data_IF_528540971394
#
_entry.id   IF_528540971394
#
_cell.length_a   1.000
_cell.length_b   1.000
_cell.length_c   1.000
_cell.angle_alpha   90.00
_cell.angle_beta   90.00
_cell.angle_gamma   90.00
#
_symmetry.space_group_name_H-M   'P 1'
#
loop_
_entity.id
_entity.type
_entity.pdbx_description
1 polymer ?
#
# COMPACT_ATOMS: atom_id res chain seq x y z
N UNK A 1 -10.41 7.29 0.28
CA UNK A 1 -9.12 7.40 -0.58
C UNK A 1 -8.15 8.13 0.34
N UNK A 2 -6.95 7.35 0.47
CA UNK A 2 -5.45 8.06 0.91
C UNK A 2 -4.68 8.18 -0.35
N UNK A 3 -3.57 9.18 0.61
CA UNK A 3 -3.09 9.87 -0.43
C UNK A 3 -1.28 9.80 0.14
N UNK A 4 -0.48 10.02 -0.59
CA UNK A 4 0.65 9.94 -0.54
C UNK A 4 1.38 10.47 1.01
N UNK A 5 1.01 11.64 1.07
CA UNK A 5 1.03 12.30 2.56
C UNK A 5 0.62 11.15 3.56
N UNK A 6 -0.60 10.58 3.69
CA UNK A 6 -1.00 9.87 4.78
C UNK A 6 0.04 8.33 5.17
N UNK A 7 0.29 8.09 3.54
CA UNK A 7 1.39 7.06 3.32
C UNK A 7 2.58 7.38 4.14
N UNK A 8 2.85 8.35 4.21
CA UNK A 8 4.51 8.64 4.32
C UNK A 8 4.09 9.09 6.13
N UNK A 9 2.81 9.77 6.70
CA UNK A 9 2.66 9.30 8.23
C UNK A 9 2.79 8.64 8.56
N UNK A 10 1.72 7.48 8.15
CA UNK A 10 1.58 6.10 8.68
C UNK A 10 2.58 5.38 8.74
N UNK A 11 3.15 5.22 7.88
CA UNK A 11 4.97 4.23 7.86
C UNK A 11 6.08 4.94 8.81
N UNK A 12 6.03 6.43 9.07
CA UNK A 12 6.07 7.37 10.28
C UNK A 12 6.25 6.88 11.49
N UNK A 13 4.88 6.74 11.56
CA UNK A 13 4.01 6.65 12.96
C UNK A 13 4.04 4.85 13.44
N UNK A 14 3.37 4.22 12.07
CA UNK A 14 3.11 2.86 12.75
C UNK A 14 4.69 2.04 12.87
N UNK A 15 5.39 2.31 12.10
CA UNK A 15 6.87 2.11 11.61
C UNK A 15 8.16 1.85 11.97
N UNK A 16 7.93 3.66 12.77
CA UNK A 16 9.22 4.35 12.63
C UNK A 16 10.18 4.52 11.25
N UNK A 17 10.09 4.36 10.22
CA UNK A 17 10.56 4.24 8.94
C UNK A 17 11.17 3.56 8.61
N UNK A 18 11.21 2.09 9.54
CA UNK A 18 12.00 0.95 9.88
C UNK A 18 12.18 0.00 8.09
N UNK A 19 13.41 0.51 7.38
CA UNK A 19 13.53 -0.06 6.56
C UNK A 19 13.74 -1.47 6.21
N UNK A 20 13.60 -2.17 7.10
CA UNK A 20 13.79 -3.54 7.14
C UNK A 20 11.95 -4.39 6.84
N UNK A 21 10.94 -3.69 7.01
CA UNK A 21 9.89 -3.85 6.36
C UNK A 21 9.63 -3.98 4.93
N UNK A 22 8.93 -4.98 4.52
CA UNK A 22 8.55 -4.98 2.91
C UNK A 22 6.88 -4.51 2.72
N UNK A 23 6.65 -4.26 1.48
CA UNK A 23 5.58 -3.94 1.40
C UNK A 23 4.51 -4.49 0.81
N UNK A 24 3.37 -5.07 1.50
CA UNK A 24 2.05 -5.93 1.23
C UNK A 24 0.96 -5.86 0.72
N UNK A 25 0.45 -5.99 -0.12
CA UNK A 25 -1.20 -5.83 -0.58
C UNK A 25 -1.86 -6.68 0.38
N UNK A 26 -2.63 -6.33 1.44
CA UNK A 26 -3.72 -7.12 1.69
C UNK A 26 -4.98 -7.00 1.58
N UNK A 27 -5.92 -7.93 0.84
CA UNK A 27 -7.01 -7.78 0.82
C UNK A 27 -8.18 -8.46 1.88
N UNK A 28 -9.04 -7.62 2.22
CA UNK A 28 -9.98 -7.42 3.54
C UNK A 28 -11.85 -7.90 2.38
N UNK A 29 -12.14 -8.13 3.49
CA UNK A 29 -13.68 -8.67 3.12
C UNK A 29 -14.65 -8.96 4.71
N UNK A 30 -16.23 -8.23 4.03
CA UNK A 30 -16.91 -7.61 5.14
C UNK A 30 -17.19 -9.91 5.48
N UNK A 31 -17.33 -9.78 7.06
CA UNK A 31 -17.34 -10.87 8.07
C UNK A 31 -19.09 -11.23 7.44
N UNK A 32 -19.04 -12.48 7.18
CA UNK A 32 -20.40 -12.80 7.05
C UNK A 32 -21.55 -13.20 8.18
N UNK A 33 -21.06 -12.96 9.29
CA UNK A 33 -21.65 -12.85 10.64
C UNK A 33 -21.65 -11.43 11.02
N UNK A 34 -20.60 -10.46 10.63
CA UNK A 34 -21.11 -9.76 11.49
C UNK A 34 -20.75 -8.46 10.34
N UNK A 35 -21.28 -7.95 9.39
CA UNK A 35 -20.93 -7.06 8.47
C UNK A 35 -20.35 -5.56 8.67
N UNK A 36 -20.10 -5.25 9.96
CA UNK A 36 -19.52 -4.24 10.60
C UNK A 36 -17.81 -4.67 10.66
N UNK A 37 -17.29 -5.78 10.77
CA UNK A 37 -16.13 -6.58 10.48
C UNK A 37 -15.83 -6.51 9.25
N UNK A 38 -14.23 -5.88 9.40
CA UNK A 38 -13.44 -6.55 7.89
C UNK A 38 -12.89 -7.62 8.50
N UNK A 39 -12.95 -8.71 7.74
CA UNK A 39 -11.95 -10.05 7.75
C UNK A 39 -10.65 -9.73 6.63
N UNK A 40 -9.61 -10.76 7.10
CA UNK A 40 -8.79 -11.14 5.92
C UNK A 40 -8.93 -12.15 5.15
N UNK A 41 -8.38 -11.78 3.87
CA UNK A 41 -9.51 -12.36 2.69
C UNK A 41 -8.18 -12.87 1.97
N UNK A 42 -6.73 -12.23 2.22
CA UNK A 42 -5.26 -12.68 1.47
C UNK A 42 -4.66 -11.29 1.44
N UNK A 43 -3.78 -11.97 0.97
CA UNK A 43 -2.12 -11.07 0.77
C UNK A 43 -1.46 -11.58 -0.52
N UNK A 44 -0.78 -10.31 -0.96
CA UNK A 44 0.26 -10.84 -2.30
C UNK A 44 1.12 -9.68 -1.98
N UNK A 45 2.61 -10.18 -2.24
CA UNK A 45 3.68 -8.63 -2.24
C UNK A 45 3.67 -7.70 -3.41
N UNK A 46 4.01 -6.36 -2.89
CA UNK A 46 3.98 -5.63 -3.97
C UNK A 46 5.46 -5.61 -4.19
N UNK A 47 5.93 -6.00 -5.67
CA UNK A 47 6.77 -5.52 -6.14
C UNK A 47 7.44 -4.23 -6.10
N UNK A 48 6.62 -3.20 -6.99
CA UNK A 48 7.06 -1.63 -7.65
C UNK A 48 5.55 -0.71 -7.28
N UNK A 49 5.96 0.46 -7.49
CA UNK A 49 5.50 1.42 -7.59
C UNK A 49 5.49 2.37 -8.49
N UNK A 50 4.67 2.85 -9.03
CA UNK A 50 5.19 4.18 -10.06
C UNK A 50 3.97 5.05 -9.74
N UNK A 51 4.19 6.72 -10.21
CA UNK A 51 3.76 7.82 -10.18
C UNK A 51 3.22 8.14 -11.56
N UNK A 52 2.17 8.13 -11.57
CA UNK A 52 1.10 8.78 -12.90
C UNK A 52 0.74 10.20 -12.36
N UNK A 53 1.51 10.78 -13.13
CA UNK A 53 1.15 12.69 -13.60
C UNK A 53 -0.06 12.98 -13.88
N UNK A 54 -0.65 12.20 -14.49
CA UNK A 54 -1.80 12.32 -15.06
C UNK A 54 -3.05 12.21 -14.72
N UNK A 55 -3.60 11.18 -14.33
CA UNK A 55 -3.90 10.71 -12.53
C UNK A 55 -3.79 11.27 -11.58
N UNK A 56 -2.53 11.32 -11.14
CA UNK A 56 -2.45 12.05 -10.23
C UNK A 56 -2.41 10.93 -8.90
N UNK A 57 -1.59 10.01 -9.59
CA UNK A 57 -1.82 8.67 -8.34
C UNK A 57 -0.34 7.94 -8.17
N UNK A 58 -0.29 7.52 -7.46
CA UNK A 58 0.73 6.77 -6.53
C UNK A 58 0.22 5.07 -7.03
N UNK A 59 0.73 4.62 -7.69
CA UNK A 59 0.36 2.98 -8.07
C UNK A 59 1.15 2.08 -7.71
N UNK A 60 1.04 1.20 -6.83
CA UNK A 60 1.60 0.11 -6.20
C UNK A 60 1.27 -1.54 -7.17
N UNK A 61 2.16 -2.03 -7.69
CA UNK A 61 1.97 -3.27 -8.38
C UNK A 61 2.37 -4.54 -7.69
N UNK A 62 1.42 -5.37 -7.63
CA UNK A 62 1.53 -6.91 -6.77
C UNK A 62 2.23 -7.17 -7.99
N UNK A 63 3.48 -8.15 -7.68
CA UNK A 63 3.96 -9.67 -8.45
C UNK A 63 4.04 -10.78 -7.59
N UNK A 64 4.08 -11.66 -7.80
CA UNK A 64 4.26 -13.07 -7.06
C UNK A 64 5.74 -13.71 -7.32
N UNK A 65 5.97 -13.11 -8.36
CA UNK A 65 7.10 -13.58 -9.14
C UNK A 65 8.63 -12.93 -8.99
N UNK A 66 8.25 -11.42 -8.61
CA UNK A 66 9.12 -10.84 -8.13
C UNK A 66 9.44 -10.12 -6.53
N UNK A 67 10.56 -10.01 -6.33
CA UNK A 67 11.04 -9.64 -4.93
C UNK A 67 10.51 -8.64 -4.32
N UNK A 68 9.55 -8.57 -3.12
CA UNK A 68 9.36 -7.57 -2.61
C UNK A 68 9.58 -6.20 -1.89
N UNK A 69 9.29 -5.06 -2.27
CA UNK A 69 9.77 -4.02 -2.39
C UNK A 69 9.62 -3.85 -0.49
N UNK A 70 11.25 -3.22 -0.64
CA UNK A 70 10.92 -2.48 0.79
C UNK A 70 10.85 -1.06 1.15
N UNK A 71 10.62 -1.09 2.24
CA UNK A 71 10.50 0.17 2.71
C UNK A 71 11.18 1.31 2.72
N UNK A 72 12.32 0.83 2.75
CA UNK A 72 13.78 1.82 2.59
C UNK A 72 14.30 2.49 1.21
N UNK A 73 13.47 1.46 0.07
CA UNK A 73 13.51 2.25 -1.10
C UNK A 73 12.23 2.95 -1.31
N UNK A 74 11.20 2.52 -1.02
CA UNK A 74 9.96 3.32 -1.11
C UNK A 74 10.37 4.93 -0.27
N UNK A 75 10.69 5.07 1.00
CA UNK A 75 10.49 5.95 1.84
C UNK A 75 11.41 7.37 1.05
N UNK A 76 12.66 6.57 0.21
CA UNK A 76 13.64 7.42 -0.04
C UNK A 76 13.18 8.00 -1.66
N UNK A 77 12.37 7.31 -2.06
CA UNK A 77 11.68 8.13 -3.48
C UNK A 77 10.26 9.07 -2.60
N UNK A 78 9.48 8.46 -1.82
CA UNK A 78 8.67 9.62 -1.22
C UNK A 78 9.19 10.90 -0.21
N UNK A 79 10.28 10.89 0.38
CA UNK A 79 10.59 11.76 0.74
C UNK A 79 11.37 12.83 -0.41
N UNK A 80 11.90 12.11 -2.03
CA UNK A 80 12.37 13.61 -2.68
C UNK A 80 11.07 14.24 -3.85
N UNK A 81 9.70 13.36 -3.25
CA UNK A 81 8.48 13.68 -3.98
C UNK A 81 8.02 15.60 -3.57
N UNK A 82 8.06 15.92 -4.41
CA UNK A 82 7.16 17.58 -4.16
C UNK A 82 5.89 17.82 -4.11
N UNK A 83 5.42 19.05 -3.07
CA UNK A 83 4.52 19.01 -2.23
C UNK A 83 2.97 18.83 -3.16
N UNK A 84 3.07 18.89 -4.27
CA UNK A 84 2.18 18.81 -5.24
C UNK A 84 1.90 17.25 -5.72
N UNK A 85 2.55 16.76 -5.55
CA UNK A 85 2.54 15.21 -5.92
C UNK A 85 2.35 14.00 -4.38
N UNK A 86 2.49 15.07 -3.17
CA UNK A 86 2.38 14.14 -1.52
C UNK A 86 0.89 13.94 -1.61
N UNK A 87 0.39 15.21 -2.71
CA UNK A 87 -1.14 14.82 -2.35
C UNK A 87 -1.77 14.15 -3.41
N UNK A 88 -1.23 13.26 -4.27
CA UNK A 88 -1.47 12.12 -5.00
C UNK A 88 -2.33 10.94 -4.51
N UNK A 89 -3.59 10.77 -5.39
CA UNK A 89 -3.93 9.19 -4.59
C UNK A 89 -3.12 8.04 -4.81
N UNK A 90 -3.31 7.24 -3.53
CA UNK A 90 -2.61 5.95 -3.37
C UNK A 90 -3.57 4.83 -3.44
N UNK A 91 -2.67 4.05 -5.01
CA UNK A 91 -3.64 2.94 -5.38
C UNK A 91 -2.74 1.50 -4.97
N UNK A 92 -3.68 0.21 -5.92
CA UNK A 92 -3.25 -0.94 -5.71
C UNK A 92 -3.49 -1.54 -6.78
N UNK A 93 -2.48 -1.68 -7.66
CA UNK A 93 -2.90 -2.73 -9.03
C UNK A 93 -2.28 -3.77 -8.81
N UNK A 94 -3.38 -4.84 -8.67
CA UNK A 94 -3.35 -6.30 -8.56
C UNK A 94 -3.22 -7.16 -10.30
N UNK A 95 -3.79 -7.17 -11.12
CA UNK A 95 -3.72 -7.74 -12.17
C UNK A 95 -4.66 -6.46 -12.86
N UNK A 96 -3.92 -7.32 -14.64
CA UNK A 96 -4.58 -6.64 -15.72
C UNK A 96 -6.20 -6.72 -15.94
N UNK A 97 -6.73 -7.19 -15.05
CA UNK A 97 -8.42 -7.61 -14.94
C UNK A 97 -8.74 -6.51 -14.48
N UNK A 98 -7.93 -5.98 -13.68
CA UNK A 98 -8.81 -5.20 -12.70
C UNK A 98 -8.06 -3.88 -12.70
N UNK A 99 -8.87 -2.60 -12.35
CA UNK A 99 -8.50 -1.43 -12.78
C UNK A 99 -7.27 -1.30 -10.99
N UNK A 100 -6.85 -0.26 -11.18
CA UNK A 100 -6.31 0.03 -9.88
C UNK A 100 -6.89 0.13 -8.64
N UNK A 101 -6.72 -0.39 -7.60
CA UNK A 101 -7.89 -0.36 -6.75
C UNK A 101 -7.41 0.60 -5.42
N UNK A 102 -8.50 1.29 -4.73
CA UNK A 102 -8.19 2.34 -3.63
C UNK A 102 -8.08 1.64 -2.62
N UNK A 103 -7.08 2.81 -1.99
CA UNK A 103 -6.89 1.90 -0.33
C UNK A 103 -7.91 2.34 0.55
N UNK A 104 -8.04 1.29 1.23
CA UNK A 104 -9.10 1.28 2.92
C UNK A 104 -8.48 1.83 3.98
N UNK A 105 -7.16 1.45 4.01
CA UNK A 105 -6.05 1.68 5.33
C UNK A 105 -4.58 1.59 4.84
N UNK A 106 -4.14 1.77 5.61
CA UNK A 106 -3.03 1.11 5.87
C UNK A 106 -2.52 0.38 7.63
N UNK A 107 -1.53 -0.41 7.44
CA UNK A 107 -1.15 -1.72 8.71
C UNK A 107 0.22 -1.95 8.57
N UNK A 108 0.52 -2.90 9.64
CA UNK A 108 1.61 -3.45 9.83
C UNK A 108 1.30 -4.43 10.49
N UNK A 109 2.15 -5.32 10.09
CA UNK A 109 2.30 -6.79 10.70
C UNK A 109 4.42 -6.68 11.42
N UNK A 110 4.09 -6.76 12.60
CA UNK A 110 5.64 -7.09 13.39
C UNK A 110 6.39 -8.17 13.44
N UNK A 111 5.72 -9.06 12.88
CA UNK A 111 6.35 -10.79 12.85
C UNK A 111 6.98 -10.64 12.07
N UNK A 112 6.31 -10.57 10.59
CA UNK A 112 7.06 -11.04 9.62
C UNK A 112 7.19 -9.69 8.84
N UNK A 113 7.49 -8.31 9.91
CA UNK A 113 8.03 -7.06 9.22
C UNK A 113 7.50 -6.99 7.60
N UNK A 114 6.27 -6.74 7.72
CA UNK A 114 5.25 -6.34 6.36
C UNK A 114 4.52 -5.30 6.82
N UNK A 115 4.58 -4.00 5.91
CA UNK A 115 3.67 -3.17 6.07
C UNK A 115 2.44 -3.12 5.17
N UNK A 116 1.50 -2.78 5.32
CA UNK A 116 0.27 -3.12 4.54
C UNK A 116 -0.77 -2.11 3.94
N UNK A 117 -0.96 -2.42 2.82
CA UNK A 117 -1.88 -1.51 1.78
C UNK A 117 -3.55 -2.78 1.98
N UNK A 118 -4.00 -1.79 2.56
CA UNK A 118 -6.10 -2.25 2.46
C UNK A 118 -6.41 -2.01 1.44
N UNK A 119 -7.00 -3.58 0.76
CA UNK A 119 -8.24 -3.21 -0.29
C UNK A 119 -9.37 -4.10 0.44
N UNK A 120 -10.31 -3.81 -0.15
CA UNK A 120 -11.32 -4.57 -0.38
C UNK A 120 -11.67 -5.15 -1.34
N UNK A 121 -11.96 -6.52 -1.05
CA UNK A 121 -12.67 -7.83 -1.90
C UNK A 121 -13.91 -7.37 -2.70
#
# INVERSE_FOLDING_TARGET
MKVVIDLIEDIRDSINNNVSYTVAGMLLKEDEQNKKNLIYAGEASVASFHVDEISRELIFTVNKNEKALEIGELVKHLLIMSMDKMMYEVKLFVSDEHAPQELVGFGFNATDAKYALFIMA
#
